data_IF_175636716675
#
_entry.id   IF_175636716675
#
_cell.length_a   1.000
_cell.length_b   1.000
_cell.length_c   1.000
_cell.angle_alpha   90.00
_cell.angle_beta   90.00
_cell.angle_gamma   90.00
#
_symmetry.space_group_name_H-M   'P 1'
#
loop_
_entity.id
_entity.type
_entity.pdbx_description
1 polymer ?
#
# COMPACT_ATOMS: atom_id res chain seq x y z
N UNK A 1 -49.52 -8.01 -4.59
CA UNK A 1 -49.05 -9.35 -4.49
C UNK A 1 -47.59 -9.14 -5.07
N UNK A 2 -46.68 -8.83 -4.74
CA UNK A 2 -45.54 -9.22 -3.74
C UNK A 2 -45.06 -7.75 -2.91
N UNK A 3 -45.34 -7.65 -1.84
CA UNK A 3 -44.48 -6.58 -1.53
C UNK A 3 -43.20 -7.23 -0.70
N UNK A 4 -42.16 -7.03 -1.62
CA UNK A 4 -40.77 -7.38 -0.57
C UNK A 4 -40.41 -6.13 0.01
N UNK A 5 -40.69 -6.68 1.07
CA UNK A 5 -39.96 -6.18 2.72
C UNK A 5 -39.00 -6.35 2.70
N UNK A 6 -37.81 -5.24 2.45
CA UNK A 6 -36.88 -5.09 3.37
C UNK A 6 -36.60 -5.56 5.02
N UNK A 7 -35.93 -6.61 5.22
CA UNK A 7 -36.34 -7.04 6.62
C UNK A 7 -34.71 -6.14 6.78
N UNK A 8 -34.92 -5.42 7.78
CA UNK A 8 -33.83 -4.91 8.63
C UNK A 8 -33.72 -5.98 9.87
N UNK A 9 -33.03 -6.43 9.79
CA UNK A 9 -32.19 -7.49 10.76
C UNK A 9 -31.32 -6.20 11.79
N UNK A 10 -31.88 -5.49 12.52
CA UNK A 10 -31.18 -5.25 13.49
C UNK A 10 -30.49 -6.18 14.92
N UNK A 11 -29.19 -6.95 14.91
CA UNK A 11 -29.07 -7.67 15.64
C UNK A 11 -27.47 -6.94 16.12
N UNK A 12 -27.24 -6.25 17.41
CA UNK A 12 -26.42 -5.53 17.62
C UNK A 12 -25.19 -6.93 18.59
N UNK A 13 -24.23 -7.10 17.83
CA UNK A 13 -22.98 -7.61 18.16
C UNK A 13 -22.14 -6.69 17.63
N UNK A 14 -21.16 -6.46 18.84
CA UNK A 14 -19.73 -5.67 18.92
C UNK A 14 -19.48 -5.08 17.72
N UNK A 15 -19.20 -4.40 16.91
CA UNK A 15 -18.82 -3.41 16.09
C UNK A 15 -17.71 -3.29 16.41
N UNK A 16 -16.95 -3.99 15.68
CA UNK A 16 -15.17 -3.74 16.36
C UNK A 16 -14.63 -2.70 15.14
N UNK A 17 -15.13 -1.82 15.64
CA UNK A 17 -14.28 -0.47 15.00
C UNK A 17 -12.71 -0.65 14.62
N UNK A 18 -12.12 -1.10 13.42
CA UNK A 18 -10.65 -1.62 13.33
C UNK A 18 -10.47 -0.39 12.56
N UNK A 19 -9.73 0.76 13.26
CA UNK A 19 -9.56 1.82 12.18
C UNK A 19 -8.29 1.40 11.49
N UNK A 20 -8.36 2.16 10.32
CA UNK A 20 -6.71 1.84 9.37
C UNK A 20 -5.55 2.02 9.89
N UNK A 21 -5.60 2.72 11.23
CA UNK A 21 -4.49 2.97 12.04
C UNK A 21 -3.51 1.62 12.35
N UNK A 22 -4.60 0.96 12.77
CA UNK A 22 -4.38 -0.26 13.95
C UNK A 22 -3.90 -1.53 13.10
N UNK A 23 -4.45 -1.54 11.64
CA UNK A 23 -4.03 -2.83 11.22
C UNK A 23 -2.79 -2.39 10.13
N UNK A 24 -2.41 -0.90 10.27
CA UNK A 24 -0.86 -0.63 9.78
C UNK A 24 0.25 -0.70 10.91
N UNK A 25 0.04 -0.70 12.16
CA UNK A 25 0.90 -1.07 13.46
C UNK A 25 1.17 -2.53 13.19
N UNK A 26 -0.44 -3.30 13.09
CA UNK A 26 -0.06 -5.03 13.04
C UNK A 26 0.77 -5.50 11.92
N UNK A 27 0.66 -4.92 11.04
CA UNK A 27 1.21 -5.28 9.54
C UNK A 27 2.76 -4.50 9.94
N UNK A 28 3.19 -3.85 10.58
CA UNK A 28 4.70 -3.25 10.78
C UNK A 28 5.22 -4.40 12.48
N UNK A 29 4.09 -5.06 13.03
CA UNK A 29 4.89 -6.26 13.76
C UNK A 29 4.91 -7.23 12.86
N UNK A 30 4.11 -7.88 11.97
CA UNK A 30 3.91 -8.95 11.51
C UNK A 30 5.57 -8.71 10.29
N UNK A 31 5.67 -7.62 9.67
CA UNK A 31 6.65 -7.31 9.20
C UNK A 31 8.22 -7.65 9.66
N UNK A 32 8.31 -7.10 10.62
CA UNK A 32 9.73 -7.64 11.50
C UNK A 32 9.99 -8.61 11.54
N UNK A 33 8.52 -9.62 12.50
CA UNK A 33 8.77 -11.23 12.25
C UNK A 33 9.18 -11.93 11.57
N UNK A 34 8.51 -11.52 10.13
CA UNK A 34 8.60 -12.36 9.06
C UNK A 34 10.47 -11.92 8.38
N UNK A 35 10.76 -10.82 8.83
CA UNK A 35 11.77 -9.75 8.65
C UNK A 35 13.09 -11.50 9.30
N UNK A 36 12.50 -11.40 10.79
CA UNK A 36 13.50 -12.40 11.25
C UNK A 36 13.66 -13.73 11.12
N UNK A 37 12.26 -14.12 10.95
CA UNK A 37 12.31 -15.92 10.23
C UNK A 37 13.06 -15.63 9.09
N UNK A 38 12.65 -14.99 8.23
CA UNK A 38 13.38 -15.06 6.65
C UNK A 38 14.53 -14.87 6.88
N UNK A 39 15.39 -14.02 7.57
CA UNK A 39 16.75 -14.30 7.83
C UNK A 39 17.22 -15.18 8.81
N UNK A 40 16.81 -15.50 9.38
CA UNK A 40 17.24 -16.88 10.60
C UNK A 40 17.18 -18.13 9.53
N UNK A 41 16.29 -18.48 8.78
CA UNK A 41 16.10 -19.32 7.73
C UNK A 41 17.11 -19.51 6.59
N UNK A 42 17.29 -18.11 5.97
CA UNK A 42 18.84 -17.92 4.50
C UNK A 42 19.77 -18.02 5.71
N UNK A 43 20.27 -18.05 6.63
CA UNK A 43 21.46 -18.28 7.33
C UNK A 43 21.68 -19.44 7.42
N UNK A 44 20.71 -19.96 7.65
CA UNK A 44 20.66 -21.33 8.47
C UNK A 44 20.61 -22.23 6.89
N UNK A 45 20.68 -21.77 6.10
CA UNK A 45 20.40 -22.72 4.60
C UNK A 45 21.54 -22.01 3.46
N UNK A 46 21.70 -20.77 3.47
CA UNK A 46 23.10 -20.08 2.40
C UNK A 46 23.89 -19.79 3.09
N UNK A 47 24.11 -19.28 4.54
CA UNK A 47 24.72 -18.41 5.30
C UNK A 47 26.06 -19.14 5.70
N UNK A 48 27.06 -18.98 5.23
CA UNK A 48 28.73 -18.62 4.75
C UNK A 48 28.85 -19.31 3.63
N UNK A 49 28.37 -18.99 3.01
CA UNK A 49 28.38 -19.28 1.71
C UNK A 49 28.74 -17.50 0.92
N UNK A 50 29.20 -17.26 -0.03
CA UNK A 50 29.65 -16.08 -1.04
C UNK A 50 28.49 -15.13 -1.36
N UNK A 51 27.25 -16.16 -1.87
CA UNK A 51 25.93 -15.62 -2.04
C UNK A 51 25.67 -15.62 -0.76
N UNK A 52 25.76 -16.33 -0.13
CA UNK A 52 24.60 -16.01 0.86
C UNK A 52 25.30 -14.86 1.97
N UNK A 53 26.70 -14.73 2.37
CA UNK A 53 27.08 -13.48 3.39
C UNK A 53 26.64 -12.56 1.98
N UNK A 54 26.53 -12.33 0.58
CA UNK A 54 26.09 -10.84 0.44
C UNK A 54 24.98 -10.98 0.62
N UNK A 55 23.57 -11.41 0.10
CA UNK A 55 22.66 -11.20 0.37
C UNK A 55 22.32 -11.04 2.15
N UNK A 56 22.39 -12.04 3.08
CA UNK A 56 21.98 -11.90 4.06
C UNK A 56 23.36 -10.57 5.04
N UNK A 57 24.37 -10.28 4.78
CA UNK A 57 25.45 -10.19 5.75
C UNK A 57 26.17 -11.19 5.88
N UNK A 58 27.56 -10.52 6.45
CA UNK A 58 28.81 -11.68 7.17
C UNK A 58 28.50 -12.37 7.74
N UNK A 59 28.15 -13.55 7.92
CA UNK A 59 27.70 -14.35 9.09
C UNK A 59 28.47 -14.67 9.96
N UNK A 60 29.75 -14.47 9.93
CA UNK A 60 31.04 -14.45 10.72
C UNK A 60 31.43 -13.02 11.40
N UNK A 61 30.75 -12.07 10.95
CA UNK A 61 31.05 -10.85 11.32
C UNK A 61 30.42 -10.42 12.65
N UNK A 62 31.43 -9.92 14.18
CA UNK A 62 30.15 -10.41 15.51
C UNK A 62 29.23 -8.92 14.89
N UNK A 63 29.01 -8.40 14.33
CA UNK A 63 28.10 -7.55 14.23
C UNK A 63 26.68 -8.08 13.47
N UNK A 64 27.07 -9.33 13.29
CA UNK A 64 25.73 -10.00 12.82
C UNK A 64 24.44 -10.39 13.82
N UNK A 65 23.37 -10.33 14.01
CA UNK A 65 22.75 -10.00 12.53
C UNK A 65 22.06 -8.36 12.61
N UNK A 66 23.18 -7.58 13.08
CA UNK A 66 23.45 -6.10 12.70
C UNK A 66 23.77 -5.62 11.82
N UNK A 67 23.59 -5.99 10.57
CA UNK A 67 24.57 -5.57 9.22
C UNK A 67 23.40 -4.68 8.73
N UNK A 68 23.79 -4.05 7.84
CA UNK A 68 23.37 -2.93 6.54
C UNK A 68 21.99 -3.88 5.68
N UNK A 69 22.75 -5.14 4.91
CA UNK A 69 22.12 -6.61 4.32
C UNK A 69 20.40 -6.55 5.36
N UNK A 70 20.84 -6.94 6.73
CA UNK A 70 19.49 -7.29 7.14
C UNK A 70 18.68 -5.77 7.53
N UNK A 71 19.66 -4.84 7.67
CA UNK A 71 18.45 -3.73 7.55
C UNK A 71 17.71 -3.32 6.11
N UNK A 72 18.42 -3.60 5.59
CA UNK A 72 17.51 -3.53 3.94
C UNK A 72 16.39 -4.41 3.75
N UNK A 73 16.74 -5.48 4.38
CA UNK A 73 15.59 -6.83 4.35
C UNK A 73 14.61 -6.14 5.20
N UNK A 74 14.79 -5.78 6.68
CA UNK A 74 13.56 -4.88 7.26
C UNK A 74 13.05 -4.06 6.37
N UNK A 75 13.91 -3.28 6.01
CA UNK A 75 12.89 -1.83 5.25
C UNK A 75 11.76 -2.59 3.71
N UNK A 76 12.48 -3.33 3.41
CA UNK A 76 11.53 -4.29 2.66
C UNK A 76 10.50 -4.77 3.03
N UNK A 77 10.49 -6.23 3.76
CA UNK A 77 9.48 -6.33 4.22
C UNK A 77 8.37 -5.28 4.80
N UNK A 78 8.81 -4.16 5.75
CA UNK A 78 7.85 -3.26 6.12
C UNK A 78 7.40 -2.85 4.64
N UNK A 79 7.83 -2.57 3.76
CA UNK A 79 7.42 -1.91 2.33
C UNK A 79 6.02 -3.05 1.87
N UNK A 80 6.72 -4.24 1.89
CA UNK A 80 5.53 -5.38 1.65
C UNK A 80 4.47 -5.34 2.63
N UNK A 81 4.37 -5.31 3.86
CA UNK A 81 3.35 -5.43 4.49
C UNK A 81 2.68 -4.48 4.48
N UNK A 82 2.69 -3.08 4.12
CA UNK A 82 1.92 -1.74 4.05
C UNK A 82 1.38 -2.16 2.53
N UNK A 83 2.17 -2.71 1.37
CA UNK A 83 1.49 -3.11 0.34
C UNK A 83 0.82 -3.72 0.33
N UNK A 84 0.60 -5.05 1.37
CA UNK A 84 -0.51 -6.34 1.56
C UNK A 84 -1.66 -5.85 2.22
N UNK A 85 -1.57 -4.77 2.97
CA UNK A 85 -2.97 -4.33 3.61
C UNK A 85 -3.25 -3.46 2.70
N UNK A 86 -2.94 -2.45 2.32
CA UNK A 86 -3.45 -1.72 1.41
C UNK A 86 -4.16 -2.53 -0.27
N UNK A 87 -3.42 -3.45 -0.74
CA UNK A 87 -3.84 -4.49 -1.41
C UNK A 87 -5.36 -5.41 -0.98
N UNK A 88 -5.22 -5.56 0.38
CA UNK A 88 -6.36 -6.63 0.93
C UNK A 88 -7.79 -5.58 1.53
N UNK A 89 -7.26 -4.27 1.00
CA UNK A 89 -8.27 -3.20 1.28
C UNK A 89 -9.20 -3.16 -0.15
N UNK A 90 -8.28 -2.90 -0.96
CA UNK A 90 -8.72 -2.67 -2.31
C UNK A 90 -9.76 -4.04 -2.71
N UNK A 91 -9.01 -5.04 -2.80
CA UNK A 91 -9.76 -6.47 -2.39
C UNK A 91 -11.21 -6.19 -1.50
N UNK A 92 -11.17 -6.29 -0.53
CA UNK A 92 -12.58 -5.81 0.41
C UNK A 92 -13.25 -5.00 -0.50
N UNK A 93 -12.89 -3.88 -1.18
CA UNK A 93 -13.42 -2.73 -2.05
C UNK A 93 -13.90 -2.94 -3.08
N UNK A 94 -13.54 -3.56 -3.88
CA UNK A 94 -13.86 -3.79 -4.87
C UNK A 94 -15.02 -5.26 -5.08
N UNK A 95 -14.78 -6.18 -3.86
CA UNK A 95 -15.82 -7.12 -3.68
C UNK A 95 -17.19 -5.95 -3.14
N UNK A 96 -16.68 -5.42 -2.37
CA UNK A 96 -18.17 -4.70 -2.11
C UNK A 96 -18.69 -3.74 -3.22
N UNK A 97 -18.16 -3.09 -4.05
CA UNK A 97 -18.63 -2.81 -5.32
C UNK A 97 -19.57 -3.27 -6.20
N UNK A 98 -18.95 -4.54 -5.84
CA UNK A 98 -19.65 -5.61 -6.91
C UNK A 98 -20.65 -6.44 -6.68
N UNK A 99 -21.08 -6.21 -4.75
CA UNK A 99 -21.98 -7.07 -4.02
C UNK A 99 -22.89 -6.38 -3.62
N UNK A 100 -22.65 -5.14 -3.86
CA UNK A 100 -23.22 -4.15 -2.65
C UNK A 100 -24.54 -3.91 -2.73
N UNK A 101 -24.88 -3.41 -4.29
CA UNK A 101 -26.53 -3.23 -4.60
C UNK A 101 -27.04 -1.84 -3.50
N UNK A 102 -26.30 -0.89 -3.23
CA UNK A 102 -26.61 0.00 -2.53
C UNK A 102 -27.39 1.09 -3.23
N UNK A 103 -27.53 1.23 -4.65
CA UNK A 103 -28.02 1.94 -5.59
C UNK A 103 -28.62 1.24 -6.65
N UNK A 104 -30.32 1.61 -6.55
CA UNK A 104 -30.92 0.81 -7.84
C UNK A 104 -30.12 0.98 -9.01
N UNK A 105 -29.68 -0.29 -9.43
CA UNK A 105 -28.83 -1.12 -11.07
C UNK A 105 -30.24 -1.19 -11.85
N UNK A 106 -31.05 -1.38 -12.12
CA UNK A 106 -32.51 -1.93 -12.68
C UNK A 106 -32.51 -0.35 -13.74
N UNK A 107 -32.81 -0.67 -15.07
CA UNK A 107 -33.19 0.70 -15.99
C UNK A 107 -34.67 1.02 -15.61
N UNK A 108 -34.88 2.55 -15.46
CA UNK A 108 -36.01 3.09 -15.15
C UNK A 108 -36.30 3.66 -13.74
N UNK A 109 -34.92 3.08 -13.12
CA UNK A 109 -36.10 4.12 -11.35
C UNK A 109 -35.43 4.81 -10.79
N UNK A 110 -36.40 6.15 -11.07
CA UNK A 110 -35.72 7.45 -10.71
C UNK A 110 -36.18 7.56 -9.07
N UNK A 111 -35.21 8.28 -8.68
CA UNK A 111 -34.97 8.85 -7.23
C UNK A 111 -35.69 10.05 -7.16
N UNK A 112 -37.37 10.10 -7.13
CA UNK A 112 -37.94 11.01 -7.36
C UNK A 112 -38.63 11.72 -5.54
N UNK A 113 -38.68 10.55 -4.61
CA UNK A 113 -38.75 10.96 -3.10
C UNK A 113 -37.29 11.45 -2.22
N UNK A 114 -37.75 12.47 -1.36
CA UNK A 114 -36.15 12.55 -0.54
C UNK A 114 -36.19 11.49 0.68
N UNK A 115 -37.45 10.67 0.85
CA UNK A 115 -37.65 9.54 1.62
C UNK A 115 -36.38 8.35 1.04
N UNK A 116 -36.70 7.87 -0.13
CA UNK A 116 -36.13 7.42 -0.76
C UNK A 116 -34.16 7.47 -0.73
N UNK A 117 -33.86 8.75 -0.71
CA UNK A 117 -32.78 9.18 -0.90
C UNK A 117 -32.36 8.63 0.95
N UNK A 118 -32.80 9.43 1.90
CA UNK A 118 -32.95 9.28 3.10
C UNK A 118 -32.50 7.85 3.82
N UNK A 119 -33.22 7.21 2.72
CA UNK A 119 -33.14 5.62 3.58
C UNK A 119 -31.75 5.08 2.76
N UNK A 120 -31.45 5.41 1.42
CA UNK A 120 -30.60 4.56 1.00
C UNK A 120 -28.99 5.56 1.80
N UNK A 121 -28.95 6.79 2.53
CA UNK A 121 -28.20 7.20 3.21
C UNK A 121 -27.72 6.57 4.38
N UNK A 122 -28.84 6.10 4.68
CA UNK A 122 -29.19 5.58 6.36
C UNK A 122 -28.52 4.22 6.19
N UNK A 123 -28.76 3.72 5.02
CA UNK A 123 -28.08 1.80 4.63
C UNK A 123 -26.84 1.97 4.37
N UNK A 124 -26.45 3.09 3.42
CA UNK A 124 -24.54 3.33 3.14
C UNK A 124 -23.76 3.59 4.60
N UNK A 125 -24.51 4.48 5.06
CA UNK A 125 -23.60 5.10 6.64
C UNK A 125 -23.81 3.72 7.71
N UNK A 126 -24.67 2.56 7.77
CA UNK A 126 -24.21 1.57 8.42
C UNK A 126 -23.57 0.93 7.78
N UNK A 127 -23.50 1.16 6.36
CA UNK A 127 -21.92 -0.01 5.63
C UNK A 127 -20.39 0.32 5.90
N UNK A 128 -20.55 2.21 5.89
CA UNK A 128 -19.76 2.92 5.82
C UNK A 128 -18.70 2.52 7.62
N UNK A 129 -19.84 2.23 8.62
CA UNK A 129 -19.03 1.88 9.99
C UNK A 129 -17.86 0.88 9.47
N UNK A 130 -18.70 0.13 8.79
CA UNK A 130 -17.70 -1.42 8.77
C UNK A 130 -16.51 -1.13 8.00
N UNK A 131 -16.18 0.08 7.19
CA UNK A 131 -14.97 0.31 6.10
C UNK A 131 -14.32 1.47 6.19
N UNK A 132 -13.28 2.29 6.14
CA UNK A 132 -12.63 3.66 4.95
C UNK A 132 -13.50 3.41 3.93
N UNK A 133 -14.26 3.31 3.20
CA UNK A 133 -14.29 2.70 1.87
C UNK A 133 -15.01 3.71 1.33
N UNK A 134 -14.24 3.68 -0.01
CA UNK A 134 -14.21 5.18 -0.86
C UNK A 134 -16.15 5.24 -1.42
N UNK A 135 -16.47 4.11 -1.77
CA UNK A 135 -18.12 4.35 -1.88
C UNK A 135 -18.67 4.76 -0.95
N UNK A 136 -19.11 4.35 0.08
CA UNK A 136 -20.15 5.69 0.98
C UNK A 136 -19.73 6.19 1.30
N UNK A 137 -18.38 6.82 1.30
CA UNK A 137 -17.96 8.25 1.86
C UNK A 137 -18.46 9.19 0.31
N UNK A 138 -18.15 8.60 -0.89
CA UNK A 138 -19.00 9.53 -2.58
C UNK A 138 -20.05 9.48 -2.26
N UNK A 139 -21.53 8.29 -1.98
CA UNK A 139 -22.31 8.28 -2.04
C UNK A 139 -23.21 9.61 -0.23
N UNK A 140 -22.58 9.49 0.55
CA UNK A 140 -22.92 9.45 1.69
C UNK A 140 -22.75 11.70 0.98
N UNK A 141 -21.71 11.85 0.50
CA UNK A 141 -21.33 13.10 0.63
C UNK A 141 -22.45 13.55 -0.50
N UNK A 142 -22.76 13.13 -1.38
CA UNK A 142 -23.10 13.49 -3.01
C UNK A 142 -24.79 13.33 -2.14
N UNK A 143 -25.20 12.63 -1.54
CA UNK A 143 -26.70 12.41 -1.03
C UNK A 143 -26.85 13.92 -0.60
N UNK A 144 -25.88 13.99 0.79
CA UNK A 144 -25.77 15.56 1.72
C UNK A 144 -26.15 16.79 0.43
N UNK A 145 -25.45 16.71 -0.58
CA UNK A 145 -25.33 18.03 -1.42
C UNK A 145 -26.06 18.01 -2.46
N UNK A 146 -26.92 17.38 -2.53
CA UNK A 146 -28.22 17.27 -3.02
C UNK A 146 -29.10 17.63 -2.68
N UNK A 147 -29.16 17.22 -1.13
CA UNK A 147 -30.12 17.56 -0.07
C UNK A 147 -30.38 18.96 0.36
N UNK A 148 -29.31 19.88 -0.06
CA UNK A 148 -28.86 20.90 0.39
C UNK A 148 -29.27 21.97 -1.07
N UNK A 149 -28.69 22.00 -1.62
CA UNK A 149 -28.73 22.19 -3.43
C UNK A 149 -30.20 22.28 -3.77
N UNK A 150 -30.51 20.92 -3.94
CA UNK A 150 -31.51 20.43 -4.94
C UNK A 150 -31.03 20.91 -6.24
N UNK A 151 -29.82 20.85 -6.93
CA UNK A 151 -28.62 21.17 -7.70
C UNK A 151 -28.01 19.94 -8.30
N UNK A 152 -28.28 19.53 -9.16
CA UNK A 152 -27.45 18.21 -9.95
C UNK A 152 -26.38 18.63 -10.72
N UNK A 153 -26.08 19.66 -11.44
CA UNK A 153 -24.85 20.31 -11.42
C UNK A 153 -24.10 20.61 -9.53
N UNK A 154 -24.39 21.25 -8.90
CA UNK A 154 -23.31 21.54 -7.97
C UNK A 154 -23.22 20.18 -6.77
N UNK A 155 -24.19 18.91 -7.06
CA UNK A 155 -23.67 17.41 -6.91
C UNK A 155 -22.32 16.97 -7.57
N UNK A 156 -22.90 16.95 -8.96
CA UNK A 156 -20.88 16.78 -9.85
C UNK A 156 -19.94 17.56 -9.53
N UNK A 157 -20.41 18.89 -8.92
CA UNK A 157 -19.14 19.55 -8.73
C UNK A 157 -18.48 18.89 -7.28
N UNK A 158 -19.02 18.80 -6.61
CA UNK A 158 -18.78 17.95 -5.02
C UNK A 158 -18.30 16.60 -5.36
N UNK A 159 -18.85 15.93 -5.73
CA UNK A 159 -18.57 14.48 -6.54
C UNK A 159 -17.24 14.46 -6.85
N UNK A 160 -16.95 15.33 -7.89
CA UNK A 160 -15.29 15.77 -8.71
C UNK A 160 -14.05 16.05 -7.75
N UNK A 161 -14.82 16.99 -6.63
CA UNK A 161 -13.83 17.25 -5.70
C UNK A 161 -13.66 16.62 -4.58
N UNK A 162 -14.50 15.26 -4.48
CA UNK A 162 -14.79 14.30 -3.46
C UNK A 162 -13.35 13.22 -3.85
N UNK A 163 -13.80 13.13 -5.19
CA UNK A 163 -12.68 11.95 -6.55
C UNK A 163 -11.46 12.65 -6.31
N UNK A 164 -11.10 13.70 -6.94
CA UNK A 164 -9.81 14.46 -6.35
C UNK A 164 -8.94 14.47 -5.01
N UNK A 165 -10.03 14.97 -4.11
CA UNK A 165 -9.35 14.61 -2.61
C UNK A 165 -9.10 13.29 -2.44
N UNK A 166 -9.62 12.34 -2.18
CA UNK A 166 -9.10 10.89 -2.87
C UNK A 166 -8.37 10.56 -3.26
N UNK A 167 -8.07 10.64 -4.61
CA UNK A 167 -6.66 10.63 -4.62
C UNK A 167 -5.38 11.32 -4.68
N UNK A 168 -5.83 12.55 -3.81
CA UNK A 168 -4.62 13.17 -3.48
C UNK A 168 -4.61 12.16 -1.91
N UNK A 169 -5.64 11.94 -1.03
CA UNK A 169 -4.92 11.22 -0.09
C UNK A 169 -4.66 9.62 -0.26
N UNK A 170 -4.55 8.80 -1.78
CA UNK A 170 -3.96 7.67 -2.02
C UNK A 170 -2.92 8.38 -2.12
N UNK A 171 -2.43 8.98 -2.77
CA UNK A 171 -0.99 9.68 -3.11
C UNK A 171 -0.45 9.56 -1.50
N UNK A 172 -0.47 10.04 -0.52
CA UNK A 172 -0.09 10.34 0.57
C UNK A 172 0.52 9.33 1.52
N UNK A 173 -0.85 8.52 1.07
CA UNK A 173 -0.78 7.13 1.71
C UNK A 173 0.24 6.05 1.29
N UNK A 174 1.03 6.74 0.13
CA UNK A 174 2.29 5.94 -0.21
C UNK A 174 3.55 6.28 0.09
N UNK A 175 3.48 7.69 1.06
CA UNK A 175 4.56 8.29 1.35
C UNK A 175 5.59 7.88 1.74
N UNK A 176 5.05 6.55 2.61
CA UNK A 176 6.31 5.87 3.67
C UNK A 176 7.18 4.86 2.45
N UNK A 177 6.21 4.35 1.70
CA UNK A 177 6.65 3.61 1.01
C UNK A 177 7.47 3.89 -0.08
N UNK A 178 7.73 5.22 -0.66
CA UNK A 178 8.16 6.15 -1.24
C UNK A 178 9.88 6.21 -0.40
N UNK A 179 9.35 6.90 0.57
CA UNK A 179 10.63 6.87 1.49
C UNK A 179 11.70 5.65 1.31
N UNK A 180 10.76 4.42 1.69
CA UNK A 180 11.68 3.02 1.71
C UNK A 180 12.21 3.05 0.56
N UNK A 181 11.34 2.81 -0.39
CA UNK A 181 11.89 2.76 -2.25
C UNK A 181 13.61 3.16 -2.26
N UNK A 182 13.32 4.33 -1.68
CA UNK A 182 14.27 5.47 -1.82
C UNK A 182 15.44 5.22 -1.40
N UNK A 183 15.57 4.62 0.71
CA UNK A 183 15.95 4.20 1.43
C UNK A 183 17.13 3.13 0.92
N UNK A 184 15.97 1.96 0.71
CA UNK A 184 16.67 0.77 0.58
C UNK A 184 18.14 0.33 -0.65
N UNK A 185 18.50 1.45 -1.43
CA UNK A 185 19.69 1.81 -2.44
C UNK A 185 20.53 3.01 -1.64
N UNK A 186 20.22 3.86 -0.78
CA UNK A 186 20.86 4.51 0.06
C UNK A 186 21.59 3.57 0.87
N UNK A 187 21.17 2.91 1.87
CA UNK A 187 21.67 2.19 2.36
C UNK A 187 22.74 0.70 1.61
N UNK A 188 22.57 0.35 0.25
CA UNK A 188 22.91 -0.67 -0.77
C UNK A 188 24.22 0.33 -0.84
N UNK A 189 24.10 1.37 -1.56
CA UNK A 189 25.52 2.71 -1.33
C UNK A 189 26.23 3.12 -0.41
N UNK A 190 25.68 2.97 0.94
CA UNK A 190 26.45 3.20 1.87
C UNK A 190 27.07 1.80 2.31
N UNK A 191 26.76 0.69 2.06
CA UNK A 191 27.64 -0.28 2.33
C UNK A 191 28.40 -0.54 1.31
N UNK A 192 28.41 -0.01 0.13
CA UNK A 192 29.43 -0.35 -1.23
C UNK A 192 30.54 0.64 -0.43
N UNK A 193 30.36 1.82 0.09
CA UNK A 193 31.13 2.89 0.28
C UNK A 193 32.08 1.95 1.59
N UNK A 194 31.35 1.83 2.27
CA UNK A 194 32.28 1.01 3.64
C UNK A 194 33.29 0.00 3.16
N UNK A 195 32.31 -0.94 2.31
CA UNK A 195 33.01 -2.45 2.28
C UNK A 195 34.60 -1.52 1.41
N UNK A 196 34.26 -0.46 0.02
CA UNK A 196 35.41 -0.54 -0.27
C UNK A 196 36.50 0.78 0.02
N UNK A 197 35.64 1.41 1.29
CA UNK A 197 36.73 1.66 2.31
C UNK A 197 37.42 1.22 3.00
N UNK A 198 37.17 -0.01 3.43
CA UNK A 198 37.73 -1.01 4.56
C UNK A 198 38.48 -1.94 3.57
N UNK A 199 38.00 -2.31 1.85
CA UNK A 199 39.41 -2.76 1.66
C UNK A 199 40.59 -2.24 0.76
N UNK A 200 39.90 -0.91 0.67
CA UNK A 200 41.37 -0.68 0.54
C UNK A 200 42.32 0.12 1.54
N UNK A 201 41.56 0.13 2.67
CA UNK A 201 42.36 0.10 4.35
C UNK A 201 43.16 -0.72 4.43
N UNK A 202 42.75 -1.98 4.16
CA UNK A 202 43.85 -3.11 4.33
C UNK A 202 45.14 -3.01 3.30
N UNK A 203 45.08 -2.43 2.74
CA UNK A 203 46.03 -2.49 1.25
C UNK A 203 46.92 -1.83 1.78
N UNK A 204 47.88 -2.47 2.94
CA UNK A 204 49.61 -1.88 3.29
C UNK A 204 50.56 -2.18 1.74
N UNK A 205 50.51 -0.72 1.46
CA UNK A 205 51.49 -0.54 0.52
C UNK A 205 53.28 -1.73 0.97
N UNK A 206 53.88 -1.20 1.89
CA UNK A 206 54.96 -2.19 2.37
C UNK A 206 54.77 -3.29 1.97
N UNK A 207 53.82 -4.53 2.33
CA UNK A 207 53.62 -5.95 1.93
C UNK A 207 53.71 -5.89 1.03
N UNK A 208 53.04 -5.41 0.02
CA UNK A 208 52.62 -5.20 -1.23
C UNK A 208 54.15 -5.16 -2.30
N UNK A 209 55.27 -4.65 -1.40
CA UNK A 209 56.68 -4.75 -2.07
C UNK A 209 57.60 -5.93 -1.78
N UNK A 210 57.29 -7.07 -0.93
CA UNK A 210 57.16 -8.41 -0.42
C UNK A 210 57.34 -9.42 -1.07
N UNK A 211 57.36 -10.69 -1.04
CA UNK A 211 57.81 -11.68 -1.87
C UNK A 211 56.37 -11.99 -2.66
N UNK A 212 56.74 -13.12 -4.25
CA UNK A 212 55.60 -12.44 -4.92
C UNK A 212 54.11 -13.66 -4.17
N UNK A 213 53.92 -14.70 -3.48
CA UNK A 213 53.44 -15.19 -2.60
C UNK A 213 52.05 -14.49 -2.25
N UNK A 214 52.65 -13.59 -1.28
CA UNK A 214 52.04 -13.30 -0.26
C UNK A 214 51.04 -11.63 -1.15
N UNK A 215 51.56 -11.45 -2.00
CA UNK A 215 50.60 -10.53 -2.92
C UNK A 215 49.93 -11.14 -3.36
N UNK A 216 49.28 -12.44 -4.23
CA UNK A 216 48.67 -12.91 -4.49
C UNK A 216 46.94 -13.25 -3.56
N UNK A 217 47.70 -13.28 -2.59
CA UNK A 217 46.84 -13.69 -1.50
C UNK A 217 46.24 -12.24 -1.11
N UNK A 218 46.91 -11.35 -0.82
CA UNK A 218 46.62 -9.99 -0.42
C UNK A 218 45.03 -9.44 -1.39
N UNK A 219 45.83 -10.29 -2.87
CA UNK A 219 44.99 -9.61 -3.97
C UNK A 219 44.00 -10.11 -4.04
N UNK A 220 43.81 -11.22 -3.60
CA UNK A 220 42.47 -12.43 -4.09
C UNK A 220 41.38 -11.82 -2.58
N UNK A 221 42.41 -11.17 -1.50
CA UNK A 221 41.17 -10.69 -0.45
C UNK A 221 40.67 -9.76 -1.03
N UNK A 222 41.26 -8.80 -1.29
CA UNK A 222 40.97 -7.57 -2.17
C UNK A 222 39.95 -7.24 -2.87
N UNK A 223 40.16 -8.49 -4.12
CA UNK A 223 39.03 -8.27 -4.86
C UNK A 223 37.78 -9.09 -4.09
N UNK A 224 37.98 -10.03 -3.25
CA UNK A 224 36.43 -10.84 -2.73
C UNK A 224 35.65 -9.66 -1.69
N UNK A 225 36.43 -8.83 -1.25
CA UNK A 225 36.24 -7.68 -0.09
C UNK A 225 35.43 -6.63 -1.11
N UNK A 226 35.87 -6.47 -2.31
CA UNK A 226 35.34 -5.53 -3.20
C UNK A 226 33.96 -6.53 -3.98
N UNK A 227 33.66 -7.40 -4.15
CA UNK A 227 32.99 -8.17 -4.96
C UNK A 227 31.86 -8.28 -3.69
N UNK A 228 31.82 -8.49 -2.88
CA UNK A 228 31.26 -8.79 -1.54
C UNK A 228 30.68 -7.01 -1.67
N UNK A 229 31.10 -5.72 -1.42
CA UNK A 229 31.30 -4.64 -1.64
C UNK A 229 29.97 -4.10 -2.10
N UNK A 230 30.24 -4.48 -3.94
CA UNK A 230 29.73 -4.55 -4.77
C UNK A 230 27.92 -4.93 -4.95
N UNK A 231 28.23 -6.21 -4.48
CA UNK A 231 27.49 -7.63 -4.58
C UNK A 231 25.73 -7.20 -3.26
N UNK A 232 26.29 -5.90 -2.28
CA UNK A 232 25.65 -5.40 -1.73
C UNK A 232 24.56 -4.52 -2.22
N UNK A 233 25.30 -3.38 -2.69
CA UNK A 233 24.47 -3.01 -3.83
C UNK A 233 23.45 -3.61 -4.83
N UNK A 234 24.42 -4.54 -5.51
CA UNK A 234 23.15 -5.25 -6.47
C UNK A 234 21.77 -5.60 -5.31
N UNK A 235 22.00 -6.08 -4.67
CA UNK A 235 21.17 -6.79 -3.64
C UNK A 235 20.08 -5.76 -3.48
N UNK A 236 20.39 -4.46 -2.94
CA UNK A 236 19.86 -3.30 -2.55
C UNK A 236 18.79 -2.86 -3.88
N UNK A 237 19.35 -2.56 -4.71
CA UNK A 237 18.59 -2.77 -6.59
C UNK A 237 17.52 -3.91 -6.40
N UNK A 238 18.08 -4.57 -6.34
CA UNK A 238 17.29 -6.05 -6.65
C UNK A 238 15.41 -5.86 -5.79
N UNK A 239 15.97 -5.49 -4.61
CA UNK A 239 15.13 -5.26 -3.27
C UNK A 239 13.78 -4.45 -3.54
N UNK A 240 14.57 -3.43 -3.93
CA UNK A 240 13.99 -1.32 -4.16
C UNK A 240 13.08 -2.04 -5.79
N UNK A 241 13.92 -2.31 -6.67
CA UNK A 241 13.21 -2.51 -8.37
C UNK A 241 11.99 -3.59 -8.04
N UNK A 242 12.04 -4.58 -6.75
CA UNK A 242 10.83 -5.56 -6.67
C UNK A 242 9.72 -4.38 -5.95
N UNK A 243 10.06 -4.03 -4.58
CA UNK A 243 9.01 -3.07 -4.06
C UNK A 243 8.38 -1.77 -4.90
N UNK A 244 9.10 -1.79 -5.93
CA UNK A 244 8.43 -0.30 -6.56
C UNK A 244 8.06 -1.00 -7.59
N UNK A 245 7.71 -1.93 -7.97
CA UNK A 245 6.96 -2.80 -8.92
C UNK A 245 5.84 -3.21 -8.51
N UNK A 246 5.73 -3.92 -7.14
CA UNK A 246 4.80 -4.31 -6.46
C UNK A 246 3.65 -2.77 -5.71
N UNK A 247 4.22 -2.14 -5.56
CA UNK A 247 3.95 -0.75 -5.32
C UNK A 247 3.35 -0.06 -6.68
N UNK A 248 3.46 0.06 -7.61
CA UNK A 248 2.86 0.17 -8.75
C UNK A 248 1.55 -0.66 -9.28
N UNK A 249 1.54 -1.99 -8.96
CA UNK A 249 0.72 -3.05 -9.37
C UNK A 249 -0.87 -2.15 -8.23
N UNK A 250 -0.02 -2.21 -6.96
CA UNK A 250 -1.40 -2.31 -5.96
C UNK A 250 -2.05 -0.87 -5.73
N UNK A 251 -1.20 0.36 -6.12
CA UNK A 251 -1.60 1.94 -6.48
C UNK A 251 -2.35 2.06 -7.83
N UNK A 252 -2.24 1.14 -9.18
CA UNK A 252 -3.22 1.12 -10.28
C UNK A 252 -4.35 0.45 -9.86
N UNK A 253 -4.15 -0.50 -8.55
CA UNK A 253 -5.57 -1.35 -7.82
C UNK A 253 -6.59 -0.30 -7.41
N UNK A 254 -5.62 0.66 -6.80
CA UNK A 254 -6.79 1.20 -5.75
C UNK A 254 -7.32 2.10 -6.65
N UNK A 255 -7.05 3.12 -7.58
CA UNK A 255 -6.80 4.12 -8.54
C UNK A 255 -8.05 3.67 -9.47
N UNK A 256 -7.63 2.32 -9.85
CA UNK A 256 -8.88 2.03 -10.42
C UNK A 256 -10.44 1.92 -9.75
N UNK A 257 -10.23 0.92 -8.72
CA UNK A 257 -11.40 0.77 -7.65
C UNK A 257 -12.17 2.03 -7.16
N UNK A 258 -11.28 3.20 -7.10
CA UNK A 258 -12.14 4.57 -6.69
C UNK A 258 -12.57 5.31 -7.94
N UNK A 259 -12.18 5.14 -9.37
CA UNK A 259 -12.83 5.03 -10.14
C UNK A 259 -14.15 4.65 -10.33
N UNK A 260 -14.10 3.18 -10.77
CA UNK A 260 -15.47 2.38 -10.84
C UNK A 260 -16.30 3.47 -9.44
N UNK A 261 -16.00 3.08 -8.14
CA UNK A 261 -16.89 3.79 -7.25
C UNK A 261 -17.46 5.53 -8.14
N UNK A 262 -16.94 6.11 -8.25
CA UNK A 262 -17.25 7.79 -8.62
C UNK A 262 -18.23 7.35 -10.13
N UNK A 263 -17.84 6.49 -10.84
CA UNK A 263 -18.73 5.95 -12.10
C UNK A 263 -20.06 5.50 -11.36
N UNK A 264 -19.88 4.45 -10.72
CA UNK A 264 -21.29 3.78 -9.91
C UNK A 264 -22.15 5.23 -9.19
N UNK A 265 -21.41 6.07 -8.24
CA UNK A 265 -21.78 7.07 -8.10
C UNK A 265 -22.65 7.89 -9.53
N UNK A 266 -21.82 8.01 -10.25
CA UNK A 266 -22.62 8.88 -10.80
C UNK A 266 -23.85 8.71 -11.92
N UNK A 267 -23.71 7.50 -12.27
CA UNK A 267 -24.43 6.94 -12.86
C UNK A 267 -26.07 6.15 -12.14
N UNK A 268 -25.43 5.70 -10.98
CA UNK A 268 -26.84 5.08 -10.23
C UNK A 268 -26.92 5.85 -9.43
N UNK A 269 -26.54 6.85 -9.04
CA UNK A 269 -27.47 7.97 -8.17
C UNK A 269 -27.86 9.27 -9.04
N UNK A 270 -26.44 9.96 -9.14
CA UNK A 270 -26.85 11.72 -9.34
C UNK A 270 -27.12 11.38 -10.86
N UNK A 271 -27.52 10.34 -12.46
CA UNK A 271 -28.22 10.12 -13.57
C UNK A 271 -29.58 9.83 -13.43
N UNK A 272 -30.37 9.59 -11.79
CA UNK A 272 -31.55 9.30 -11.13
C UNK A 272 -31.72 10.20 -10.32
N UNK A 273 -31.59 11.08 -10.02
CA UNK A 273 -31.86 11.95 -9.39
C UNK A 273 -33.07 13.15 -10.45
N UNK A 274 -34.00 13.30 -9.67
CA UNK A 274 -35.50 14.07 -10.42
C UNK A 274 -34.66 15.74 -9.89
N UNK A 275 -34.49 16.41 -10.87
CA UNK A 275 -34.93 17.68 -10.50
C UNK A 275 -36.46 17.95 -10.56
N UNK A 276 -37.23 18.48 -9.46
CA UNK A 276 -38.40 18.67 -9.90
C UNK A 276 -38.73 20.07 -10.77
N UNK A 277 -39.63 19.80 -12.00
CA UNK A 277 -39.42 21.04 -12.57
C UNK A 277 -41.23 21.59 -12.18
N UNK A 278 -40.19 23.18 -11.94
CA UNK A 278 -41.06 23.91 -11.44
C UNK A 278 -42.03 24.40 -12.34
N UNK A 279 -42.88 23.65 -13.33
CA UNK A 279 -43.98 24.67 -14.23
C UNK A 279 -45.02 23.27 -13.71
N UNK A 280 -46.16 24.04 -12.78
CA UNK A 280 -47.54 24.04 -12.36
C UNK A 280 -48.34 24.52 -11.58
N UNK A 281 -47.34 26.19 -11.32
CA UNK A 281 -48.06 26.84 -10.58
C UNK A 281 -48.40 28.31 -11.76
N UNK A 282 -49.38 27.81 -12.32
CA UNK A 282 -50.34 28.85 -12.91
C UNK A 282 -51.66 29.19 -12.62
#
# INVERSE_FOLDING_TARGET
MCSKKIIVNQSGKGVYHMYYSNRNWIALGISVIVTIVVVALLTVFIGGSFWGDMVIGETSSPVYPFSLQNLMHLLFFIGLGQLWIRWLFTYEENVFLSKSGFLPEEDGVLLEKDEDIEAIRVNVSNAAVRAEAFLPDLINNSILQYSKSHSISDTISVLNSNLELNIHRLDLNYSIIRYLVWAIPTFGFMGTVIGIAYALGRMDINKFMGASTEKVIVFKKITADLGFAFGTTIVALALSALLVFLWNVVQRGEENVLNKAGKYVLMNLINRLHVPNKRNSQ
#
